data_IF_619341684086
#
_entry.id   IF_619341684086
#
_cell.length_a   1.000
_cell.length_b   1.000
_cell.length_c   1.000
_cell.angle_alpha   90.00
_cell.angle_beta   90.00
_cell.angle_gamma   90.00
#
_symmetry.space_group_name_H-M   'P 1'
#
loop_
_entity.id
_entity.type
_entity.pdbx_description
1 polymer ?
#
# COMPACT_ATOMS: atom_id res chain seq x y z
N UNK A 1 -57.75 11.87 -0.09
CA UNK A 1 -56.91 10.32 -0.45
C UNK A 1 -55.72 10.56 -0.07
N UNK A 2 -54.99 9.95 0.41
CA UNK A 2 -53.68 10.07 0.76
C UNK A 2 -52.50 9.60 0.25
N UNK A 3 -51.02 10.66 0.06
CA UNK A 3 -49.82 9.81 -0.63
C UNK A 3 -49.27 9.01 0.49
N UNK A 4 -49.00 7.80 0.31
CA UNK A 4 -48.09 7.03 0.21
C UNK A 4 -47.12 6.79 -0.46
N UNK A 5 -46.05 7.17 -0.34
CA UNK A 5 -44.60 6.93 -0.85
C UNK A 5 -43.57 7.43 -1.11
N UNK A 6 -43.09 7.11 0.68
CA UNK A 6 -41.98 7.75 0.64
C UNK A 6 -40.94 6.94 2.12
N UNK A 7 -40.92 6.08 1.56
CA UNK A 7 -39.44 4.98 2.84
C UNK A 7 -39.01 3.74 2.12
N UNK A 8 -39.02 3.67 0.65
CA UNK A 8 -38.23 2.89 0.44
C UNK A 8 -36.76 2.96 -0.27
N UNK A 9 -36.49 4.54 -0.31
CA UNK A 9 -35.03 5.16 -0.37
C UNK A 9 -33.64 4.82 0.98
N UNK A 10 -34.15 4.72 2.08
CA UNK A 10 -33.48 4.77 2.76
C UNK A 10 -32.63 3.77 3.73
N UNK A 11 -33.16 2.71 3.23
CA UNK A 11 -32.83 1.33 3.40
C UNK A 11 -31.10 0.50 2.17
N UNK A 12 -31.00 1.66 1.35
CA UNK A 12 -30.41 0.98 0.22
C UNK A 12 -29.06 1.58 0.62
N UNK A 13 -29.37 2.80 1.42
CA UNK A 13 -27.87 3.89 1.50
C UNK A 13 -27.44 3.34 2.76
N UNK A 14 -28.13 2.81 3.99
CA UNK A 14 -27.37 2.49 4.80
C UNK A 14 -26.54 0.93 4.42
N UNK A 15 -26.99 -0.25 3.89
CA UNK A 15 -26.65 -0.81 3.31
C UNK A 15 -24.75 -0.83 3.05
N UNK A 16 -24.93 0.23 1.56
CA UNK A 16 -23.58 1.21 1.14
C UNK A 16 -22.62 1.26 2.12
N UNK A 17 -23.21 2.33 2.73
CA UNK A 17 -22.34 2.81 3.90
C UNK A 17 -21.44 2.05 4.79
N UNK A 18 -22.23 0.59 5.46
CA UNK A 18 -21.47 -0.10 6.35
C UNK A 18 -21.06 -1.14 5.59
N UNK A 19 -20.78 -1.22 4.11
CA UNK A 19 -19.71 -2.15 3.14
C UNK A 19 -18.61 -1.28 3.51
N UNK A 20 -19.13 0.15 2.92
CA UNK A 20 -17.56 0.77 2.75
C UNK A 20 -16.64 1.01 4.40
N UNK A 21 -17.58 1.16 5.49
CA UNK A 21 -16.86 1.04 6.80
C UNK A 21 -16.12 -0.19 7.04
N UNK A 22 -16.49 -1.29 6.35
CA UNK A 22 -16.28 -2.66 6.69
C UNK A 22 -14.76 -2.60 5.87
N UNK A 23 -14.64 -2.38 4.48
CA UNK A 23 -13.73 -2.61 3.35
C UNK A 23 -12.38 -1.43 3.55
N UNK A 24 -12.72 -0.08 4.54
CA UNK A 24 -11.88 0.68 4.90
C UNK A 24 -11.08 -0.09 6.28
N UNK A 25 -11.91 -0.84 7.03
CA UNK A 25 -11.50 -1.30 8.61
C UNK A 25 -10.13 -2.65 7.74
N UNK A 26 -10.30 -3.35 6.37
CA UNK A 26 -9.55 -4.17 6.22
C UNK A 26 -8.24 -3.85 5.38
N UNK A 27 -8.57 -2.66 4.68
CA UNK A 27 -7.18 -2.06 3.86
C UNK A 27 -6.24 -1.59 5.46
N UNK A 28 -6.43 -1.33 6.44
CA UNK A 28 -6.39 -0.64 7.33
C UNK A 28 -5.34 -1.72 8.18
N UNK A 29 -5.77 -2.67 8.15
CA UNK A 29 -5.53 -3.71 8.86
C UNK A 29 -4.26 -4.21 7.82
N UNK A 30 -4.36 -3.92 6.79
CA UNK A 30 -2.92 -4.75 5.46
C UNK A 30 -1.94 -3.29 5.93
N UNK A 31 -2.68 -2.41 5.65
CA UNK A 31 -1.23 -1.21 5.69
C UNK A 31 -0.54 -1.46 7.50
N UNK A 32 -0.89 -2.20 8.25
CA UNK A 32 -0.56 -1.96 9.63
C UNK A 32 0.17 -3.16 9.27
N UNK A 33 -0.21 -4.23 8.79
CA UNK A 33 0.93 -6.02 8.25
C UNK A 33 1.77 -5.32 7.65
N UNK A 34 1.54 -4.53 6.54
CA UNK A 34 2.87 -3.92 5.57
C UNK A 34 4.19 -3.62 6.48
N UNK A 35 3.29 -2.45 7.30
CA UNK A 35 4.49 -1.46 8.20
C UNK A 35 4.82 -2.51 8.92
N UNK A 36 4.37 -3.25 9.77
CA UNK A 36 5.02 -4.78 10.40
C UNK A 36 6.04 -5.48 9.72
N UNK A 37 5.64 -6.03 8.84
CA UNK A 37 6.71 -6.62 7.32
C UNK A 37 7.84 -5.42 7.20
N UNK A 38 7.75 -3.97 6.99
CA UNK A 38 8.59 -3.38 6.71
C UNK A 38 10.04 -3.17 7.66
N UNK A 39 9.34 -3.03 8.85
CA UNK A 39 10.32 -3.32 10.14
C UNK A 39 11.10 -4.86 10.32
N UNK A 40 10.39 -5.76 10.24
CA UNK A 40 10.83 -7.17 10.07
C UNK A 40 11.71 -7.27 8.87
N UNK A 41 12.20 -6.55 7.70
CA UNK A 41 12.83 -6.68 6.77
C UNK A 41 13.88 -5.77 6.79
N UNK A 42 13.65 -4.82 7.72
CA UNK A 42 15.26 -3.88 8.13
C UNK A 42 16.34 -4.63 8.51
N UNK A 43 17.43 -4.41 7.82
CA UNK A 43 18.06 -5.29 8.29
C UNK A 43 18.40 -6.78 8.07
N UNK A 44 17.06 -7.64 7.75
CA UNK A 44 17.31 -8.91 7.32
C UNK A 44 17.99 -9.33 6.35
N UNK A 45 18.28 -10.75 6.34
CA UNK A 45 19.47 -10.96 5.22
C UNK A 45 18.45 -11.81 4.31
N UNK A 46 17.19 -12.11 5.27
CA UNK A 46 16.45 -12.93 4.91
C UNK A 46 15.13 -12.47 3.46
N UNK A 47 15.70 -11.06 3.29
CA UNK A 47 14.32 -10.28 2.53
C UNK A 47 15.06 -10.74 0.63
N UNK A 48 14.08 -10.91 0.17
CA UNK A 48 14.32 -11.39 -1.48
C UNK A 48 13.22 -11.06 -2.43
N UNK A 49 13.26 -10.75 -3.64
CA UNK A 49 12.42 -10.43 -4.50
C UNK A 49 10.96 -10.89 -4.19
N UNK A 50 10.72 -12.00 -3.79
CA UNK A 50 9.60 -12.11 -3.50
C UNK A 50 8.67 -11.16 -2.26
N UNK A 51 9.80 -10.51 -1.25
CA UNK A 51 9.08 -10.22 -0.10
C UNK A 51 9.18 -8.89 -1.16
N UNK A 52 9.89 -8.38 -2.19
CA UNK A 52 9.41 -7.25 -2.45
C UNK A 52 8.24 -7.08 -3.38
N UNK A 53 7.80 -8.04 -4.19
CA UNK A 53 6.47 -8.59 -5.02
C UNK A 53 5.92 -8.61 -4.05
N UNK A 54 5.46 -8.89 -2.86
CA UNK A 54 4.31 -9.28 -2.08
C UNK A 54 4.14 -7.85 -1.52
N UNK A 55 4.75 -6.97 -1.04
CA UNK A 55 4.81 -5.32 -0.20
C UNK A 55 3.91 -4.62 -2.20
N UNK A 56 4.40 -4.84 -2.98
CA UNK A 56 3.93 -3.97 -4.32
C UNK A 56 2.28 -4.45 -4.33
N UNK A 57 2.40 -5.71 -4.49
CA UNK A 57 0.79 -6.78 -4.83
C UNK A 57 -0.29 -5.98 -3.52
N UNK A 58 0.41 -5.94 -2.38
CA UNK A 58 -0.41 -5.83 -1.00
C UNK A 58 -0.83 -4.53 -0.92
N UNK A 59 0.50 -3.33 -1.34
CA UNK A 59 0.00 -1.91 -1.20
C UNK A 59 -1.10 -1.89 -2.79
N UNK A 60 -1.04 -2.18 -4.31
CA UNK A 60 -1.95 -2.20 -5.17
C UNK A 60 -3.04 -2.61 -4.38
N UNK A 61 -3.54 -3.84 -3.93
CA UNK A 61 -4.23 -4.77 -3.85
C UNK A 61 -5.33 -3.59 -2.57
N UNK A 62 -4.58 -2.60 -1.54
CA UNK A 62 -5.46 -1.67 -0.63
C UNK A 62 -5.47 -0.58 -1.32
N UNK A 63 -5.33 -0.30 -2.64
CA UNK A 63 -5.80 0.88 -3.95
C UNK A 63 -7.03 0.89 -4.66
N UNK A 64 -6.66 -0.46 -5.41
CA UNK A 64 -7.72 -1.18 -6.26
C UNK A 64 -8.81 -2.00 -5.66
N UNK A 65 -8.92 -2.63 -4.62
CA UNK A 65 -9.78 -3.36 -3.98
C UNK A 65 -10.70 -2.61 -2.96
N UNK A 66 -10.34 -1.29 -3.22
CA UNK A 66 -11.32 -0.81 -2.47
C UNK A 66 -12.72 -1.41 -2.78
N UNK A 67 -13.25 -1.81 -4.19
CA UNK A 67 -14.26 -2.27 -4.19
C UNK A 67 -14.84 -3.53 -4.18
N UNK A 68 -14.12 -4.70 -3.36
CA UNK A 68 -15.34 -5.59 -3.22
C UNK A 68 -14.58 -7.38 -2.64
N UNK A 69 -13.89 -7.23 -3.11
CA UNK A 69 -13.47 -8.63 -2.55
C UNK A 69 -12.35 -8.40 -0.67
N UNK A 70 -12.83 -9.09 -0.09
CA UNK A 70 -12.69 -9.16 1.08
C UNK A 70 -11.78 -10.17 1.49
N UNK A 71 -12.30 -11.03 0.77
CA UNK A 71 -11.44 -12.33 0.96
C UNK A 71 -9.96 -12.34 0.50
N UNK A 72 -9.89 -11.71 -0.90
CA UNK A 72 -8.88 -11.30 -1.53
C UNK A 72 -7.39 -10.40 -0.77
N UNK A 73 -8.52 -9.44 0.05
CA UNK A 73 -7.56 -8.33 1.08
C UNK A 73 -7.00 -9.45 2.26
N UNK A 74 -7.99 -10.43 2.63
CA UNK A 74 -7.98 -10.96 3.71
C UNK A 74 -6.33 -12.27 3.44
N UNK A 75 -6.55 -12.70 2.22
CA UNK A 75 -5.75 -13.62 1.92
C UNK A 75 -4.15 -12.40 1.69
N UNK A 76 -4.12 -11.61 0.69
CA UNK A 76 -2.84 -10.82 0.84
C UNK A 76 -2.65 -10.56 2.19
N UNK A 77 -3.30 -10.30 3.36
CA UNK A 77 -2.83 -9.74 4.22
C UNK A 77 -2.28 -10.70 5.61
N UNK A 78 -2.60 -12.13 5.06
CA UNK A 78 -2.31 -13.27 5.42
C UNK A 78 -0.99 -13.63 5.16
N UNK A 79 -0.30 -13.35 3.91
CA UNK A 79 0.55 -13.65 2.82
C UNK A 79 1.93 -12.83 3.88
N UNK A 80 1.62 -11.60 3.88
CA UNK A 80 2.13 -10.19 4.40
C UNK A 80 2.42 -10.83 5.77
N UNK A 81 1.86 -11.33 6.63
CA UNK A 81 1.93 -11.94 8.08
C UNK A 81 2.63 -12.90 8.23
N UNK A 82 2.60 -13.91 6.76
CA UNK A 82 3.71 -15.31 6.51
C UNK A 82 4.81 -14.84 6.58
N UNK A 83 5.00 -13.52 5.44
CA UNK A 83 6.52 -13.56 4.85
C UNK A 83 7.20 -12.77 6.18
N UNK A 84 6.48 -11.92 6.95
CA UNK A 84 6.76 -11.19 8.08
C UNK A 84 7.54 -12.42 9.08
N UNK A 85 6.53 -13.34 9.57
CA UNK A 85 7.17 -14.41 10.84
C UNK A 85 8.40 -15.14 9.86
N UNK A 86 8.43 -15.37 8.40
CA UNK A 86 9.58 -15.72 8.03
C UNK A 86 11.08 -15.03 7.94
N UNK A 87 10.61 -13.79 8.19
CA UNK A 87 11.78 -12.78 8.16
C UNK A 87 12.56 -12.65 9.62
N UNK A 88 11.15 -12.73 10.75
CA UNK A 88 11.74 -12.56 11.96
C UNK A 88 12.48 -13.89 12.34
N UNK A 89 13.51 -13.83 13.04
CA UNK A 89 13.92 -15.68 13.48
C UNK A 89 13.49 -15.61 14.74
N UNK A 90 13.09 -17.20 15.24
CA UNK A 90 12.33 -17.50 16.19
C UNK A 90 13.00 -17.01 17.31
N UNK A 91 12.95 -15.61 18.24
CA UNK A 91 13.56 -15.64 19.16
C UNK A 91 13.46 -16.39 20.32
N UNK A 92 14.01 -17.30 20.78
CA UNK A 92 13.73 -18.25 21.44
C UNK A 92 14.64 -17.49 22.77
N UNK A 93 15.57 -16.78 22.29
CA UNK A 93 16.13 -15.77 23.87
C UNK A 93 15.57 -14.27 24.02
N UNK A 94 14.45 -14.24 23.76
CA UNK A 94 13.73 -12.97 24.11
C UNK A 94 12.82 -13.13 24.80
N UNK A 95 13.68 -12.95 26.50
CA UNK A 95 12.08 -13.14 27.40
C UNK A 95 11.30 -12.05 27.54
N UNK A 96 11.41 -10.80 26.11
CA UNK A 96 9.92 -10.34 26.17
C UNK A 96 8.98 -10.56 24.81
N UNK A 97 8.04 -9.73 25.00
CA UNK A 97 7.32 -10.27 23.18
C UNK A 97 7.79 -8.79 22.46
N UNK A 98 9.04 -9.11 21.51
CA UNK A 98 9.88 -8.78 20.32
C UNK A 98 8.84 -7.57 19.89
N UNK A 99 8.40 -6.07 19.93
CA UNK A 99 7.49 -5.60 19.15
C UNK A 99 7.50 -5.64 18.12
N UNK A 100 8.13 -6.01 16.83
CA UNK A 100 9.06 -6.43 15.88
C UNK A 100 8.08 -7.36 15.22
N UNK A 101 7.22 -8.34 16.07
CA UNK A 101 6.19 -9.18 15.34
C UNK A 101 4.44 -9.05 15.24
N UNK A 102 4.46 -7.57 16.23
CA UNK A 102 3.18 -7.02 16.03
C UNK A 102 2.99 -6.18 14.30
N UNK A 103 1.38 -6.45 14.53
CA UNK A 103 1.15 -4.87 13.29
C UNK A 103 1.08 -4.15 13.82
N UNK A 104 1.47 -3.15 12.94
CA UNK A 104 0.92 -1.55 13.45
C UNK A 104 -0.18 -1.03 13.36
N UNK A 105 -0.74 -0.05 14.56
CA UNK A 105 -1.63 0.13 14.68
C UNK A 105 -1.90 1.22 14.05
N UNK A 106 -2.32 1.43 13.11
CA UNK A 106 -3.26 2.33 12.24
C UNK A 106 -3.75 3.82 12.46
N UNK A 107 -4.49 3.05 13.59
CA UNK A 107 -4.74 4.05 14.46
C UNK A 107 -4.02 5.52 14.95
N UNK A 108 -2.62 5.07 15.51
CA UNK A 108 -1.76 5.92 15.77
C UNK A 108 -1.48 6.89 15.12
N UNK A 109 -1.52 6.61 13.82
CA UNK A 109 -0.99 7.29 12.44
C UNK A 109 -2.56 8.57 12.71
N UNK A 110 -3.74 8.29 13.03
CA UNK A 110 -4.69 9.29 12.68
C UNK A 110 -5.18 10.32 14.42
N UNK A 111 -4.34 9.76 15.34
CA UNK A 111 -4.09 10.02 16.50
C UNK A 111 -2.89 10.73 16.71
N UNK A 112 -2.28 11.20 15.72
CA UNK A 112 -0.87 11.79 15.68
C UNK A 112 -0.99 13.57 15.58
N UNK A 113 -0.12 13.99 15.87
CA UNK A 113 0.13 15.34 15.74
C UNK A 113 -0.78 15.95 14.28
N UNK A 114 -0.89 17.21 13.85
CA UNK A 114 -1.50 17.17 12.79
C UNK A 114 -0.19 17.49 11.35
N UNK A 115 0.56 17.40 11.39
CA UNK A 115 1.63 17.92 10.76
C UNK A 115 2.23 16.52 10.05
N UNK A 116 2.62 16.29 11.48
CA UNK A 116 3.06 14.50 11.20
C UNK A 116 1.97 13.32 10.68
N UNK A 117 1.04 13.72 11.16
CA UNK A 117 -0.24 12.83 10.54
C UNK A 117 -0.33 13.25 8.91
N UNK A 118 -0.21 14.63 8.71
CA UNK A 118 -0.69 14.87 7.05
C UNK A 118 1.28 14.47 6.45
N UNK A 119 1.78 14.63 7.19
CA UNK A 119 3.54 13.98 6.47
C UNK A 119 3.28 12.29 5.84
N UNK A 120 2.97 11.57 6.95
CA UNK A 120 2.95 10.72 6.90
C UNK A 120 1.52 10.09 6.32
N UNK A 121 0.65 10.62 5.82
CA UNK A 121 -0.94 10.44 4.86
C UNK A 121 -0.26 10.50 3.76
N UNK A 122 0.45 11.39 3.39
CA UNK A 122 1.24 11.91 1.80
C UNK A 122 2.07 10.87 1.42
N UNK A 123 3.25 10.41 2.45
CA UNK A 123 3.92 9.20 2.05
C UNK A 123 2.68 7.96 1.87
N UNK A 124 1.95 8.07 2.64
CA UNK A 124 1.19 6.48 2.73
C UNK A 124 0.20 6.37 1.05
N UNK A 125 -0.27 7.20 1.07
CA UNK A 125 -0.66 7.89 -0.53
C UNK A 125 -0.19 7.46 -1.38
N UNK A 126 1.14 8.38 -1.14
CA UNK A 126 2.19 8.31 -2.43
C UNK A 126 2.83 7.02 -3.10
N UNK A 127 2.99 6.06 -1.87
CA UNK A 127 3.44 5.03 -2.39
C UNK A 127 2.44 3.90 -2.62
N UNK A 128 1.22 4.48 -2.51
CA UNK A 128 -0.04 3.21 -3.20
C UNK A 128 0.07 3.85 -4.03
N UNK A 129 0.10 5.17 -4.42
CA UNK A 129 -0.13 5.55 -6.14
C UNK A 129 1.13 4.72 -6.92
N UNK A 130 2.08 4.56 -6.28
CA UNK A 130 3.14 4.18 -7.08
C UNK A 130 3.26 3.05 -7.09
N UNK A 131 2.62 2.10 -6.29
CA UNK A 131 2.08 0.50 -6.43
C UNK A 131 1.32 0.34 -7.18
N UNK A 132 0.63 1.00 -7.74
CA UNK A 132 0.02 1.10 -9.46
C UNK A 132 0.85 0.67 -10.52
N UNK A 133 1.80 1.16 -10.73
CA UNK A 133 2.89 2.06 -11.62
C UNK A 133 3.66 0.33 -11.61
N UNK A 134 4.07 0.78 -10.14
CA UNK A 134 5.32 -0.92 -9.92
C UNK A 134 4.70 -1.82 -10.42
N UNK A 135 3.28 -2.38 -9.71
CA UNK A 135 2.87 -3.65 -10.18
C UNK A 135 2.11 -3.95 -11.45
N UNK A 136 1.74 -2.73 -12.25
CA UNK A 136 1.67 -3.36 -14.02
C UNK A 136 2.70 -3.35 -14.55
N UNK A 137 4.44 -2.75 -14.31
CA UNK A 137 5.54 -3.10 -14.72
C UNK A 137 5.96 -4.44 -14.09
N UNK A 138 5.66 -4.98 -12.88
CA UNK A 138 6.19 -6.09 -12.46
C UNK A 138 5.21 -7.19 -12.79
N UNK A 139 4.17 -7.01 -13.60
CA UNK A 139 3.52 -7.79 -14.63
C UNK A 139 4.18 -8.28 -16.05
N UNK A 140 4.35 -6.86 -16.39
CA UNK A 140 5.16 -7.43 -17.95
C UNK A 140 6.87 -7.91 -17.27
N UNK A 141 7.16 -8.56 -16.15
CA UNK A 141 8.36 -8.53 -15.93
C UNK A 141 9.62 -7.63 -16.41
N UNK A 142 9.30 -6.08 -15.61
CA UNK A 142 10.14 -5.23 -15.26
C UNK A 142 9.79 -4.86 -14.30
N UNK A 143 11.20 -4.59 -13.23
CA UNK A 143 11.35 -4.54 -11.43
C UNK A 143 12.53 -3.61 -11.33
N UNK A 144 12.46 -2.69 -10.52
CA UNK A 144 13.25 -1.90 -10.48
C UNK A 144 14.00 -1.89 -8.72
N UNK A 145 14.98 -2.68 -8.44
CA UNK A 145 15.42 -2.51 -7.14
C UNK A 145 15.45 -1.27 -5.90
N UNK A 146 15.75 -0.27 -6.44
CA UNK A 146 15.80 1.20 -5.77
C UNK A 146 14.38 0.88 -4.84
N UNK A 147 13.24 1.34 -6.15
CA UNK A 147 12.04 1.22 -5.90
C UNK A 147 11.61 0.29 -5.04
N UNK A 148 11.81 -1.05 -4.88
CA UNK A 148 11.58 -2.15 -4.34
C UNK A 148 12.25 -1.79 -2.53
N UNK A 149 13.07 -1.61 -2.87
CA UNK A 149 14.20 -0.63 -1.51
C UNK A 149 13.05 0.34 -0.83
N UNK A 150 12.76 1.21 -1.36
CA UNK A 150 12.15 2.65 -1.16
C UNK A 150 10.44 2.13 -0.91
N UNK A 151 9.84 1.47 -1.23
CA UNK A 151 8.45 1.28 -1.05
C UNK A 151 8.43 0.73 0.71
N UNK A 152 10.01 -0.45 1.40
CA UNK A 152 9.82 -0.88 2.69
C UNK A 152 10.51 0.20 3.58
N UNK A 153 11.51 1.28 3.11
CA UNK A 153 11.93 2.20 3.35
C UNK A 153 10.42 3.54 4.34
N UNK A 154 9.53 3.40 3.18
CA UNK A 154 8.85 4.58 3.16
C UNK A 154 7.51 3.79 4.19
N UNK A 155 7.52 2.47 4.56
CA UNK A 155 6.15 2.10 5.06
C UNK A 155 7.25 1.80 6.33
N UNK A 156 8.20 1.49 6.70
CA UNK A 156 8.82 1.97 8.02
C UNK A 156 9.19 3.00 8.43
N UNK A 157 9.01 4.00 7.97
CA UNK A 157 9.53 5.40 8.27
C UNK A 157 7.98 5.70 8.99
N UNK A 158 6.93 5.42 8.62
CA UNK A 158 5.15 5.74 8.66
C UNK A 158 5.49 5.02 9.78
N UNK A 159 5.87 3.41 10.16
CA UNK A 159 5.88 3.36 11.29
C UNK A 159 6.73 3.68 13.02
N UNK A 160 7.57 4.49 12.63
CA UNK A 160 8.73 4.91 13.29
C UNK A 160 7.92 6.10 14.17
N UNK A 161 8.53 7.04 15.10
CA UNK A 161 8.62 8.07 15.33
C UNK A 161 9.39 9.36 15.33
N UNK A 162 9.52 9.15 13.86
CA UNK A 162 10.29 10.18 13.32
C UNK A 162 9.31 11.58 13.24
N UNK A 163 10.02 12.67 13.32
CA UNK A 163 9.77 13.78 13.17
C UNK A 163 9.59 14.83 12.23
N UNK A 164 9.15 15.98 11.98
CA UNK A 164 8.77 16.97 10.43
C UNK A 164 10.00 16.92 9.34
N UNK A 165 11.28 16.99 10.60
CA UNK A 165 12.89 16.72 9.64
C UNK A 165 12.78 16.09 8.73
N UNK A 166 12.83 14.43 9.59
CA UNK A 166 12.56 12.99 8.86
C UNK A 166 11.86 12.81 7.77
N UNK A 167 10.57 12.82 7.81
CA UNK A 167 9.25 13.11 7.17
C UNK A 167 9.83 14.15 5.84
N UNK A 168 9.61 15.30 6.11
CA UNK A 168 9.48 16.01 4.84
C UNK A 168 10.43 15.72 3.48
N UNK A 169 12.02 15.30 3.93
CA UNK A 169 12.43 14.87 2.51
C UNK A 169 12.14 13.81 2.49
N UNK A 170 11.41 12.77 2.78
CA UNK A 170 10.93 11.47 2.21
C UNK A 170 9.99 11.83 1.85
N UNK A 171 8.51 12.90 2.16
CA UNK A 171 7.58 13.11 1.00
C UNK A 171 8.23 13.62 -0.21
N UNK A 172 9.23 14.14 -0.22
CA UNK A 172 9.64 14.63 -1.94
C UNK A 172 10.83 13.52 -2.86
N UNK A 173 10.93 12.66 -1.74
CA UNK A 173 11.37 11.22 -2.21
C UNK A 173 10.64 10.82 -2.86
N UNK A 174 9.70 10.22 -2.02
CA UNK A 174 8.06 10.00 -2.70
C UNK A 174 8.08 10.33 -4.32
N UNK A 175 8.04 11.76 -4.14
CA UNK A 175 7.69 12.08 -5.53
C UNK A 175 8.84 11.73 -6.51
N UNK A 176 9.88 11.77 -6.38
CA UNK A 176 11.38 11.26 -7.42
C UNK A 176 10.69 10.03 -7.76
N UNK A 177 10.51 9.17 -6.35
CA UNK A 177 10.30 7.23 -7.21
C UNK A 177 9.42 7.22 -7.50
N UNK A 178 8.11 7.92 -7.39
CA UNK A 178 7.27 8.10 -8.60
C UNK A 178 7.22 7.76 -9.71
N UNK A 179 7.95 9.23 -10.10
CA UNK A 179 8.75 9.52 -11.46
C UNK A 179 9.20 8.45 -12.02
N UNK A 180 10.18 7.61 -11.26
CA UNK A 180 11.02 6.52 -11.58
C UNK A 180 10.21 4.95 -11.69
N UNK A 181 8.56 4.99 -11.32
CA UNK A 181 7.81 4.19 -11.13
C UNK A 181 7.21 4.20 -12.50
N UNK A 182 6.94 5.57 -12.83
CA UNK A 182 6.01 5.95 -14.02
C UNK A 182 7.00 5.86 -15.74
N UNK A 183 8.35 6.07 -15.11
CA UNK A 183 9.66 5.87 -16.35
C UNK A 183 9.23 4.14 -16.50
N UNK A 184 9.81 3.74 -15.43
CA UNK A 184 9.84 2.08 -15.38
C UNK A 184 8.32 1.20 -16.38
N UNK A 185 6.88 1.65 -15.96
CA UNK A 185 6.14 1.38 -16.93
C UNK A 185 6.22 1.79 -18.02
N UNK A 186 6.46 2.95 -18.53
CA UNK A 186 6.56 3.28 -19.41
C UNK A 186 7.43 2.50 -20.21
N UNK A 187 8.70 2.03 -19.98
CA UNK A 187 9.54 1.37 -20.36
C UNK A 187 9.02 -0.02 -21.19
N UNK A 188 8.31 -0.70 -20.11
CA UNK A 188 8.31 -1.48 -20.18
C UNK A 188 6.83 -1.79 -20.95
N UNK A 189 5.75 -0.92 -20.96
CA UNK A 189 4.62 -1.32 -22.05
C UNK A 189 5.07 -1.03 -23.80
N UNK A 190 6.22 -0.09 -23.24
CA UNK A 190 7.17 0.40 -24.71
C UNK A 190 7.70 -0.93 -25.58
N UNK A 191 8.64 -1.40 -24.38
CA UNK A 191 8.93 -3.08 -24.94
C UNK A 191 7.91 -3.91 -24.91
N UNK A 192 6.89 -3.84 -24.46
CA UNK A 192 6.45 -5.04 -24.55
C UNK A 192 5.14 -4.89 -25.52
N UNK A 193 4.92 -3.86 -26.45
CA UNK A 193 3.15 -3.22 -26.89
C UNK A 193 4.28 -2.73 -28.25
N UNK A 194 4.77 -2.12 -27.98
CA UNK A 194 5.33 -1.12 -29.01
C UNK A 194 5.53 0.21 -28.69
N UNK A 195 5.68 1.57 -29.46
CA UNK A 195 5.12 2.65 -29.54
C UNK A 195 3.70 2.90 -29.63
N UNK A 196 2.98 4.02 -28.80
CA UNK A 196 1.41 3.98 -29.41
C UNK A 196 1.57 4.92 -30.56
N UNK A 197 0.74 4.15 -31.74
CA UNK A 197 0.86 5.24 -33.30
C UNK A 197 -0.54 6.48 -32.33
N UNK A 198 -0.24 7.59 -33.20
CA UNK A 198 -1.38 8.64 -33.52
C UNK A 198 -2.55 8.17 -33.87
N UNK A 199 -3.13 7.66 -34.12
CA UNK A 199 -4.40 7.98 -35.32
C UNK A 199 -4.48 9.40 -35.75
N UNK A 200 -4.00 9.65 -36.47
CA UNK A 200 -4.46 11.09 -36.86
C UNK A 200 -6.54 10.74 -37.27
N UNK A 201 -7.44 11.36 -36.34
CA UNK A 201 -8.55 11.34 -37.21
C UNK A 201 -8.35 11.73 -38.47
N UNK A 202 -9.22 11.07 -39.16
CA UNK A 202 -9.94 12.11 -40.62
C UNK A 202 -10.44 12.97 -40.05
N UNK A 203 -9.75 13.68 -41.05
CA UNK A 203 -11.13 15.42 -41.00
C UNK A 203 -12.55 15.49 -41.22
N UNK A 204 -13.10 16.00 -40.09
CA UNK A 204 -14.99 15.79 -40.07
C UNK A 204 -14.99 16.56 -41.43
#
# INVERSE_FOLDING_TARGET
MRAGGALHGLHRQRGCVRKERRDGKFAGRTAGALIGLARAADGSPGVNEGTWSLIIEALFTTLTNVNFDAAAIRDVTARVRAEKSRLVPDCASCMSPCGHNNDYDVSRLWTADEDIRSLKSLILFGIRGMAAYAYHAMVLGYTDGEVNRFFAKALFAIGEDWGMDDLLPLVLEVGEKNYRCMALLDKANTETYGTPEQTTMPPI
#
